data_IF_254620931177
#
_entry.id   IF_254620931177
#
_cell.length_a   1.000
_cell.length_b   1.000
_cell.length_c   1.000
_cell.angle_alpha   90.00
_cell.angle_beta   90.00
_cell.angle_gamma   90.00
#
_symmetry.space_group_name_H-M   'P 1'
#
loop_
_entity.id
_entity.type
_entity.pdbx_description
1 polymer ?
#
# COMPACT_ATOMS: atom_id res chain seq x y z
N UNK A 1 -25.35 5.08 -0.47
CA UNK A 1 -25.36 3.71 0.57
C UNK A 1 -24.08 2.33 -0.33
N UNK A 2 -24.34 1.57 0.12
CA UNK A 2 -23.66 0.79 -0.65
C UNK A 2 -24.67 -0.75 -0.65
N UNK A 3 -25.53 -0.45 -1.27
CA UNK A 3 -25.48 -1.58 -1.57
C UNK A 3 -25.14 -3.16 -1.54
N UNK A 4 -24.00 -2.82 -2.09
CA UNK A 4 -22.70 -4.28 -2.14
C UNK A 4 -21.89 -4.16 -1.07
N UNK A 5 -22.00 -5.25 -0.75
CA UNK A 5 -20.85 -5.76 0.81
C UNK A 5 -20.09 -6.46 -0.07
N UNK A 6 -19.17 -6.04 -1.11
CA UNK A 6 -17.77 -6.50 -1.79
C UNK A 6 -17.00 -6.59 -0.45
N UNK A 7 -16.59 -7.62 -0.41
CA UNK A 7 -15.61 -8.37 0.33
C UNK A 7 -14.41 -8.11 -0.34
N UNK A 8 -13.76 -6.91 -0.30
CA UNK A 8 -12.24 -6.20 -0.98
C UNK A 8 -11.44 -6.56 -0.59
N UNK A 9 -10.66 -7.60 -1.22
CA UNK A 9 -9.32 -7.55 -1.22
C UNK A 9 -8.23 -7.16 -1.48
N UNK A 10 -7.20 -6.51 -1.15
CA UNK A 10 -6.26 -5.72 -1.44
C UNK A 10 -4.86 -6.71 -1.96
N UNK A 11 -4.40 -6.53 -2.99
CA UNK A 11 -3.03 -6.59 -3.33
C UNK A 11 -2.03 -6.13 -2.23
N UNK A 12 -0.57 -6.90 -3.08
CA UNK A 12 0.47 -6.44 -2.69
C UNK A 12 0.93 -4.80 -3.33
N UNK A 13 1.95 -3.94 -2.83
CA UNK A 13 2.30 -3.40 -3.71
C UNK A 13 3.93 -3.13 -3.89
N UNK A 14 4.42 -3.15 -5.36
CA UNK A 14 5.51 -3.95 -5.30
C UNK A 14 5.95 -3.66 -6.52
N UNK A 15 7.31 -2.71 -6.81
CA UNK A 15 7.96 -2.40 -8.33
C UNK A 15 7.17 -1.52 -8.62
N UNK A 16 6.09 -0.80 -8.57
CA UNK A 16 4.97 0.01 -8.89
C UNK A 16 3.97 -0.29 -9.22
N UNK A 17 3.53 -1.69 -8.71
CA UNK A 17 2.65 -2.65 -9.76
C UNK A 17 1.92 -2.99 -8.42
N UNK A 18 0.41 -3.82 -8.75
CA UNK A 18 -0.41 -4.51 -7.50
C UNK A 18 0.01 -5.85 -7.83
N UNK A 19 0.62 -6.72 -7.67
CA UNK A 19 0.35 -7.96 -7.99
C UNK A 19 -0.30 -8.82 -6.52
N UNK A 20 -0.44 -9.57 -6.92
CA UNK A 20 -1.18 -10.82 -5.88
C UNK A 20 0.24 -11.45 -4.87
N UNK A 21 -0.06 -11.95 -3.90
CA UNK A 21 0.51 -12.70 -3.27
C UNK A 21 0.92 -14.06 -3.99
N UNK A 22 2.11 -14.52 -4.50
CA UNK A 22 2.30 -15.77 -4.79
C UNK A 22 1.95 -16.57 -4.30
N UNK A 23 1.30 -16.41 -2.87
CA UNK A 23 0.83 -17.50 -2.07
C UNK A 23 -0.96 -17.84 -2.41
N UNK A 24 -1.68 -17.10 -3.23
CA UNK A 24 -2.70 -16.99 -3.39
C UNK A 24 -3.40 -16.88 -2.35
N UNK A 25 -3.05 -16.19 -1.01
CA UNK A 25 -3.90 -16.41 0.50
C UNK A 25 -4.14 -14.96 0.82
N UNK A 26 -5.37 -15.00 1.59
CA UNK A 26 -5.59 -13.63 2.01
C UNK A 26 -6.09 -13.76 3.42
N UNK A 27 -5.87 -13.11 4.39
CA UNK A 27 -6.73 -12.88 5.82
C UNK A 27 -7.36 -11.74 5.76
N UNK A 28 -7.98 -12.09 7.32
CA UNK A 28 -9.15 -11.43 7.50
C UNK A 28 -8.76 -10.43 8.34
N UNK A 29 -9.47 -8.73 8.24
CA UNK A 29 -9.11 -7.86 9.03
C UNK A 29 -10.72 -7.21 9.48
N UNK A 30 -10.69 -7.20 10.68
CA UNK A 30 -12.16 -6.65 11.48
C UNK A 30 -11.73 -5.39 12.24
N UNK A 31 -12.56 -4.50 12.16
CA UNK A 31 -12.53 -3.29 12.44
C UNK A 31 -12.73 -3.13 13.90
N UNK A 32 -12.76 -1.94 14.63
CA UNK A 32 -12.98 -1.77 16.05
C UNK A 32 -14.29 -2.68 16.65
N UNK A 33 -15.02 -2.21 15.63
CA UNK A 33 -16.21 -2.99 16.30
C UNK A 33 -16.54 -4.94 15.85
N UNK A 34 -15.61 -5.35 15.31
CA UNK A 34 -15.52 -6.21 14.69
C UNK A 34 -16.24 -6.97 13.69
N UNK A 35 -16.99 -5.76 12.62
CA UNK A 35 -17.19 -6.05 11.42
C UNK A 35 -16.64 -6.14 10.90
N UNK A 36 -16.41 -7.10 9.58
CA UNK A 36 -15.18 -7.31 8.47
C UNK A 36 -14.78 -5.99 7.68
N UNK A 37 -13.75 -5.92 7.44
CA UNK A 37 -13.04 -4.90 6.90
C UNK A 37 -12.68 -5.30 5.92
N UNK A 38 -11.71 -5.84 5.46
CA UNK A 38 -10.83 -5.92 4.15
C UNK A 38 -10.17 -7.16 4.19
N UNK A 39 -9.96 -8.00 2.99
CA UNK A 39 -9.20 -9.34 2.92
C UNK A 39 -7.84 -8.71 2.18
N UNK A 40 -6.79 -8.29 3.11
CA UNK A 40 -5.54 -8.03 2.45
C UNK A 40 -4.58 -9.33 2.11
N UNK A 41 -3.39 -9.13 0.81
CA UNK A 41 -2.65 -10.07 0.79
C UNK A 41 -1.88 -11.09 1.82
N UNK A 42 -2.32 -12.39 2.07
CA UNK A 42 -1.26 -13.15 3.28
C UNK A 42 -0.17 -13.34 2.50
N UNK A 43 1.12 -12.16 2.16
CA UNK A 43 2.53 -12.19 2.00
C UNK A 43 3.32 -13.52 2.49
N UNK A 44 3.73 -13.92 1.29
CA UNK A 44 5.13 -15.25 1.52
C UNK A 44 6.37 -14.74 1.51
N UNK A 45 7.33 -15.91 1.94
CA UNK A 45 8.61 -15.42 1.92
C UNK A 45 9.02 -14.43 0.48
N UNK A 46 8.69 -15.15 -0.40
CA UNK A 46 9.18 -14.90 -1.88
C UNK A 46 8.72 -13.47 -2.35
N UNK A 47 7.37 -13.23 -1.85
CA UNK A 47 6.61 -11.79 -1.71
C UNK A 47 7.62 -10.95 -1.34
N UNK A 48 8.26 -11.08 -0.06
CA UNK A 48 9.11 -10.28 0.58
C UNK A 48 10.34 -10.05 -0.06
N UNK A 49 11.05 -11.08 -0.90
CA UNK A 49 12.24 -11.02 -1.76
C UNK A 49 12.20 -10.78 -2.84
N UNK A 50 10.67 -10.54 -3.52
CA UNK A 50 10.17 -9.82 -4.59
C UNK A 50 10.42 -8.27 -4.38
N UNK A 51 9.97 -7.87 -3.18
CA UNK A 51 9.85 -6.46 -2.39
C UNK A 51 11.49 -5.72 -2.45
N UNK A 52 12.00 -7.20 -2.07
CA UNK A 52 13.60 -6.42 -1.44
C UNK A 52 14.25 -5.86 -2.40
N UNK A 53 13.85 -7.26 -3.72
CA UNK A 53 14.88 -7.03 -4.98
C UNK A 53 14.51 -5.66 -5.87
N UNK A 54 12.76 -5.53 -5.74
CA UNK A 54 12.46 -4.31 -6.54
C UNK A 54 13.39 -3.07 -5.76
N UNK A 55 13.08 -2.80 -4.39
CA UNK A 55 13.56 -1.84 -3.48
C UNK A 55 15.26 -1.56 -4.00
N UNK A 56 16.09 -2.61 -4.21
CA UNK A 56 17.54 -2.42 -4.13
C UNK A 56 17.73 -2.01 -5.69
N UNK A 57 17.09 -2.70 -6.42
CA UNK A 57 16.95 -2.22 -7.88
C UNK A 57 16.38 -0.77 -7.95
N UNK A 58 15.66 0.16 -7.06
CA UNK A 58 15.34 0.88 -7.70
C UNK A 58 16.32 2.05 -6.89
N UNK A 59 17.39 1.68 -5.68
CA UNK A 59 17.76 2.51 -4.78
C UNK A 59 18.62 3.74 -5.47
N UNK A 60 19.83 3.22 -6.26
CA UNK A 60 20.73 3.79 -7.20
C UNK A 60 19.94 4.97 -8.00
N UNK A 61 19.03 4.70 -8.49
CA UNK A 61 18.68 5.57 -9.08
C UNK A 61 17.40 6.74 -7.94
N UNK A 62 17.42 6.36 -7.08
CA UNK A 62 16.96 7.39 -5.93
C UNK A 62 18.07 8.27 -5.63
N UNK A 63 18.66 7.63 -5.04
CA UNK A 63 19.91 7.99 -4.49
C UNK A 63 20.91 8.55 -5.07
N UNK A 64 20.96 8.62 -6.97
CA UNK A 64 21.49 9.84 -7.46
C UNK A 64 20.77 10.67 -7.82
N UNK A 65 19.20 10.38 -7.26
CA UNK A 65 18.73 12.43 -8.19
C UNK A 65 18.88 12.92 -7.29
N UNK A 66 19.06 14.51 -7.57
CA UNK A 66 19.69 15.90 -6.96
C UNK A 66 18.83 15.57 -5.62
N UNK A 67 19.37 16.35 -5.07
CA UNK A 67 18.22 16.76 -3.52
C UNK A 67 16.99 17.30 -3.52
N UNK A 68 17.15 18.35 -4.58
CA UNK A 68 16.02 19.17 -5.38
C UNK A 68 14.63 17.75 -5.88
N UNK A 69 15.11 17.31 -6.70
CA UNK A 69 14.27 16.31 -7.32
C UNK A 69 13.63 15.48 -5.93
N UNK A 70 14.36 15.06 -5.20
CA UNK A 70 13.91 13.85 -4.40
C UNK A 70 12.84 14.99 -3.44
N UNK A 71 13.51 16.04 -3.00
CA UNK A 71 12.70 16.70 -2.37
C UNK A 71 11.21 17.28 -3.20
N UNK A 72 10.73 17.66 -3.85
CA UNK A 72 9.86 17.40 -5.00
C UNK A 72 8.97 16.66 -5.15
N UNK A 73 9.53 15.35 -5.26
CA UNK A 73 8.76 14.08 -4.99
C UNK A 73 7.82 14.29 -3.84
N UNK A 74 8.72 14.07 -2.64
CA UNK A 74 8.86 14.10 -1.14
C UNK A 74 7.25 15.56 -0.78
N UNK A 75 7.39 16.87 -1.18
CA UNK A 75 6.78 17.08 -1.03
C UNK A 75 5.58 16.92 -1.79
N UNK A 76 5.63 16.79 -2.77
CA UNK A 76 4.52 16.50 -3.63
C UNK A 76 3.56 15.39 -3.01
N UNK A 77 4.26 13.93 -2.37
CA UNK A 77 3.50 13.26 -1.09
C UNK A 77 2.57 14.07 -0.53
N UNK A 78 3.31 14.82 0.44
CA UNK A 78 2.72 15.45 1.80
C UNK A 78 1.53 16.35 1.43
N UNK A 79 1.80 17.01 0.07
CA UNK A 79 0.28 17.84 -0.56
C UNK A 79 -0.80 17.03 -1.00
N UNK A 80 -0.39 15.92 -1.38
CA UNK A 80 -1.47 14.72 -1.84
C UNK A 80 -2.44 14.15 -0.53
N UNK A 81 -1.27 14.30 1.01
CA UNK A 81 -1.52 13.42 1.56
C UNK A 81 -2.76 14.22 2.38
N UNK A 82 -2.10 15.80 2.59
CA UNK A 82 -2.95 16.61 2.73
C UNK A 82 -4.38 16.49 2.43
N UNK A 83 -4.30 16.81 1.16
CA UNK A 83 -5.14 17.01 0.58
C UNK A 83 -6.62 15.83 0.74
N UNK A 84 -5.64 14.82 0.95
CA UNK A 84 -7.20 13.91 1.07
C UNK A 84 -6.86 13.25 2.81
N UNK A 85 -6.79 14.09 4.07
CA UNK A 85 -6.69 13.84 5.17
C UNK A 85 -7.65 13.68 5.83
N UNK A 86 -8.80 13.92 5.07
CA UNK A 86 -10.42 13.40 5.81
C UNK A 86 -10.16 11.76 5.21
N UNK A 87 -9.99 11.52 3.87
CA UNK A 87 -9.98 9.72 4.20
C UNK A 87 -9.12 9.36 4.95
N UNK A 88 -7.99 9.68 5.03
CA UNK A 88 -7.42 8.67 5.97
C UNK A 88 -7.34 8.74 7.39
N UNK A 89 -7.84 9.86 7.87
CA UNK A 89 -8.70 10.11 9.05
C UNK A 89 -9.63 8.70 9.61
N UNK A 90 -10.42 9.02 8.38
CA UNK A 90 -11.91 7.93 8.56
C UNK A 90 -11.60 6.48 8.42
N UNK A 91 -10.44 6.00 7.04
CA UNK A 91 -10.11 4.50 7.36
C UNK A 91 -9.14 4.68 8.45
N UNK A 92 -8.16 4.93 9.10
CA UNK A 92 -7.33 5.14 9.94
C UNK A 92 -9.13 4.52 11.50
N UNK A 93 -9.66 5.15 11.30
CA UNK A 93 -10.16 5.53 12.68
C UNK A 93 -11.36 4.46 12.70
N UNK A 94 -11.80 3.44 11.37
CA UNK A 94 -12.33 2.28 11.46
C UNK A 94 -11.89 0.87 12.20
#
# INVERSE_FOLDING_TARGET
>A
MSSLDVNKTYKLFIGGAFPRSESGRVYEIKGANKKFLANPALASRKDLRDAVVAAKSAQSGWANATAFNRGQILYRIAEIMQGRSEQFVEEIST
#
